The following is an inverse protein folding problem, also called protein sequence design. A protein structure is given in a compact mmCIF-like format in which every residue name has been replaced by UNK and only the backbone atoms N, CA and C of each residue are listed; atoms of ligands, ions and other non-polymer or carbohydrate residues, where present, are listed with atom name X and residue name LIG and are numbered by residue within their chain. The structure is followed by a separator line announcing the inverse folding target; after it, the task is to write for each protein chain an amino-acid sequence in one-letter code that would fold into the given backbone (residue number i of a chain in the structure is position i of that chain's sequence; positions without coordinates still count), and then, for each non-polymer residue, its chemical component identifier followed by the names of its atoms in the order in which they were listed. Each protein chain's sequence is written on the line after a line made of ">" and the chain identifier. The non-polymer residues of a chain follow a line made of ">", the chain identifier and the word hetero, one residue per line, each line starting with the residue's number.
data_IF_218395904687
#
_entry.id   IF_218395904687
#
_cell.length_a   1.000
_cell.length_b   1.000
_cell.length_c   1.000
_cell.angle_alpha   90.00
_cell.angle_beta   90.00
_cell.angle_gamma   90.00
#
_symmetry.space_group_name_H-M   'P 1'
#
loop_
_entity.id
_entity.type
_entity.pdbx_description
1 polymer ?
#
# COMPACT_ATOMS: atom_id res chain seq x y z
N UNK A 1 5.13 -6.76 25.63
CA UNK A 1 5.46 -5.30 24.86
C UNK A 1 4.06 -5.33 24.12
N UNK A 2 3.27 -4.20 24.37
CA UNK A 2 1.92 -4.16 23.61
C UNK A 2 1.65 -4.65 22.09
N UNK A 3 2.46 -4.13 21.45
CA UNK A 3 2.50 -4.93 20.00
C UNK A 3 2.98 -6.30 19.79
N UNK A 4 3.57 -7.17 20.34
CA UNK A 4 3.97 -8.36 20.51
C UNK A 4 2.54 -9.17 20.67
N UNK A 5 2.06 -8.50 22.48
CA UNK A 5 1.10 -9.25 22.76
C UNK A 5 -0.22 -8.86 21.90
N UNK A 6 -0.39 -8.29 21.77
CA UNK A 6 -1.65 -7.62 19.77
C UNK A 6 -1.29 -9.43 19.24
N UNK A 7 -0.21 -8.60 18.31
CA UNK A 7 -0.01 -9.53 17.45
C UNK A 7 -0.20 -11.03 18.13
N UNK A 8 0.32 -11.59 19.06
CA UNK A 8 0.29 -12.65 19.79
C UNK A 8 -1.57 -12.98 20.01
N UNK A 9 -2.15 -12.19 20.26
CA UNK A 9 -3.98 -12.41 20.25
C UNK A 9 -4.29 -12.72 19.23
N UNK A 10 -3.52 -11.81 18.09
CA UNK A 10 -4.58 -11.70 16.74
C UNK A 10 -3.93 -13.54 16.23
N UNK A 11 -2.85 -13.77 16.27
CA UNK A 11 -2.51 -15.03 15.73
C UNK A 11 -3.05 -16.78 16.38
N UNK A 12 -3.39 -16.28 17.98
CA UNK A 12 -4.01 -17.23 18.69
C UNK A 12 -5.72 -17.51 18.71
N UNK A 13 -6.21 -16.35 18.18
CA UNK A 13 -7.58 -16.17 17.60
C UNK A 13 -8.08 -16.04 16.10
N UNK A 14 -7.18 -15.73 15.38
CA UNK A 14 -7.53 -15.95 13.81
C UNK A 14 -6.15 -17.24 13.18
N UNK A 15 -5.27 -17.21 13.70
CA UNK A 15 -4.25 -18.44 12.83
C UNK A 15 -4.67 -19.65 12.57
N UNK A 16 -5.94 -19.99 12.45
CA UNK A 16 -6.57 -21.29 12.00
C UNK A 16 -6.94 -21.26 10.94
N UNK A 17 -7.53 -19.75 10.66
CA UNK A 17 -8.11 -19.53 9.19
C UNK A 17 -7.17 -18.12 8.20
N UNK A 18 -7.02 -17.49 9.22
CA UNK A 18 -5.68 -16.42 8.31
C UNK A 18 -4.69 -17.36 8.09
N UNK A 19 -4.17 -16.87 6.88
CA UNK A 19 -2.54 -17.99 6.33
C UNK A 19 -1.70 -17.15 5.94
N UNK A 20 -2.31 -15.37 5.61
CA UNK A 20 -1.04 -14.63 5.15
C UNK A 20 -1.21 -13.17 5.96
N UNK A 21 0.13 -12.81 6.77
CA UNK A 21 -0.36 -11.71 7.08
C UNK A 21 0.56 -10.22 7.28
N UNK A 22 0.07 -9.40 7.69
CA UNK A 22 0.50 -8.40 6.99
C UNK A 22 1.06 -7.46 7.86
N UNK A 23 2.29 -7.15 8.77
CA UNK A 23 2.50 -7.03 10.05
C UNK A 23 2.25 -5.30 10.07
N UNK A 24 2.94 -4.49 8.73
CA UNK A 24 2.63 -3.01 8.78
C UNK A 24 2.24 -2.48 7.33
N UNK A 25 1.20 -2.32 7.25
CA UNK A 25 1.01 -1.66 5.89
C UNK A 25 1.92 -0.01 5.68
N UNK A 26 2.64 0.11 5.05
CA UNK A 26 3.80 1.29 4.51
C UNK A 26 4.05 2.04 5.54
N UNK A 27 4.93 1.25 6.64
CA UNK A 27 5.85 1.59 7.74
C UNK A 27 6.64 3.16 7.55
N UNK A 28 6.97 3.37 5.99
CA UNK A 28 7.65 4.27 5.63
C UNK A 28 6.35 5.49 5.93
N UNK A 29 5.26 5.95 5.61
CA UNK A 29 4.23 6.69 6.07
C UNK A 29 4.14 6.97 7.61
N UNK A 30 4.54 6.14 7.89
CA UNK A 30 4.22 6.73 9.96
C UNK A 30 5.31 6.66 10.37
N UNK A 31 6.80 7.35 9.87
CA UNK A 31 8.06 7.39 10.46
C UNK A 31 8.25 8.82 9.65
N UNK A 32 7.30 9.06 8.72
CA UNK A 32 7.76 10.71 8.29
C UNK A 32 8.95 11.37 7.47
N UNK A 33 9.34 11.55 6.04
CA UNK A 33 10.64 11.86 5.43
C UNK A 33 12.20 10.56 5.50
N UNK A 34 11.80 9.84 4.92
CA UNK A 34 12.70 8.64 5.02
C UNK A 34 12.83 8.23 2.86
N UNK A 35 13.67 8.48 2.91
CA UNK A 35 13.77 8.35 1.30
C UNK A 35 13.77 6.89 1.24
N UNK A 36 13.25 6.06 -0.02
CA UNK A 36 12.98 5.27 -0.78
C UNK A 36 12.70 3.71 -0.05
N UNK A 37 12.28 2.95 -0.36
CA UNK A 37 11.97 1.27 -0.42
C UNK A 37 13.18 0.74 -0.19
N UNK A 38 14.52 1.01 -0.17
CA UNK A 38 15.28 0.36 0.53
C UNK A 38 15.63 1.17 1.85
N UNK A 39 15.31 2.01 2.51
CA UNK A 39 15.34 2.39 4.03
C UNK A 39 15.12 1.37 4.60
N UNK A 40 13.70 0.87 4.51
CA UNK A 40 13.51 0.10 5.06
C UNK A 40 13.30 -1.73 5.17
N UNK A 41 13.48 -1.59 3.62
CA UNK A 41 14.12 -3.36 2.99
C UNK A 41 15.34 -3.47 3.00
N UNK A 42 16.38 -2.54 3.74
CA UNK A 42 17.57 -3.42 3.68
C UNK A 42 17.57 -3.87 5.10
N UNK A 43 17.04 -3.31 6.12
CA UNK A 43 17.08 -4.21 7.37
C UNK A 43 16.46 -5.32 7.95
N UNK A 44 15.36 -5.80 7.18
CA UNK A 44 14.92 -6.96 7.10
C UNK A 44 15.61 -7.74 6.22
N UNK A 45 16.42 -7.48 4.89
CA UNK A 45 17.28 -8.08 4.15
C UNK A 45 18.23 -8.36 4.56
N UNK A 46 19.30 -7.54 5.14
CA UNK A 46 21.04 -7.39 5.15
C UNK A 46 20.74 -7.50 6.94
N UNK A 47 20.35 -7.41 8.00
CA UNK A 47 20.41 -6.92 9.41
C UNK A 47 20.82 -5.62 9.46
N UNK A 48 20.80 -4.17 8.56
CA UNK A 48 21.45 -3.03 8.46
C UNK A 48 21.05 -2.22 7.82
N UNK A 49 21.03 -0.80 8.02
CA UNK A 49 20.35 0.32 7.18
C UNK A 49 21.44 0.14 5.76
N UNK A 50 21.00 0.83 4.95
CA UNK A 50 21.54 1.09 3.56
C UNK A 50 23.11 1.70 4.10
N UNK A 51 23.75 1.40 3.20
CA UNK A 51 25.19 2.53 3.19
C UNK A 51 25.36 3.46 2.93
N UNK A 52 24.43 4.13 2.03
CA UNK A 52 23.99 5.66 1.99
C UNK A 52 23.50 6.55 3.47
N UNK A 53 22.31 5.78 3.85
CA UNK A 53 21.88 6.23 5.54
C UNK A 53 22.97 6.39 6.47
N UNK A 54 23.65 5.39 6.90
CA UNK A 54 24.80 5.02 7.53
C UNK A 54 25.82 6.24 7.53
N UNK A 55 26.22 6.99 5.95
CA UNK A 55 27.16 7.84 5.61
C UNK A 55 25.88 9.32 5.92
N UNK A 56 24.76 9.38 5.32
CA UNK A 56 24.28 10.89 5.47
C UNK A 56 23.50 10.95 7.04
N UNK A 57 23.44 9.80 7.80
CA UNK A 57 22.86 10.32 8.61
C UNK A 57 23.63 10.15 10.22
N UNK A 58 24.47 9.33 10.23
CA UNK A 58 25.58 9.19 10.89
C UNK A 58 25.15 8.89 12.21
N UNK A 59 25.58 9.48 13.12
CA UNK A 59 25.12 9.58 14.64
C UNK A 59 23.60 10.16 15.24
N UNK A 60 22.87 10.66 14.01
CA UNK A 60 21.38 10.21 14.21
C UNK A 60 20.71 9.26 13.81
N UNK A 61 21.57 8.25 13.26
CA UNK A 61 21.07 7.03 12.79
C UNK A 61 21.24 5.64 14.30
N UNK A 62 20.55 5.81 14.84
CA UNK A 62 20.60 4.02 15.93
C UNK A 62 21.32 3.02 15.07
N UNK A 63 22.32 2.21 15.79
CA UNK A 63 22.93 1.22 15.54
C UNK A 63 21.90 -0.09 16.12
N UNK A 64 22.00 -0.68 14.97
CA UNK A 64 21.44 -2.20 15.66
C UNK A 64 22.61 -2.97 16.71
N UNK A 65 21.93 -3.24 17.55
CA UNK A 65 22.57 -4.95 18.23
C UNK A 65 22.69 -5.33 17.54
N UNK A 66 24.22 -6.67 17.95
CA UNK A 66 24.19 -8.08 16.81
C UNK A 66 22.30 -8.74 16.78
N UNK A 67 21.94 -8.70 18.37
CA UNK A 67 21.10 -9.69 18.31
C UNK A 67 19.63 -9.21 17.71
N UNK A 68 19.87 -7.65 17.62
CA UNK A 68 18.44 -6.62 16.49
C UNK A 68 18.71 -7.25 15.14
N UNK A 69 19.88 -7.35 14.97
CA UNK A 69 20.40 -7.68 13.58
C UNK A 69 20.06 -8.97 13.38
N UNK A 70 20.31 -9.97 13.76
CA UNK A 70 19.79 -11.18 13.50
C UNK A 70 18.46 -11.58 13.77
N UNK A 71 17.53 -10.94 14.74
CA UNK A 71 16.34 -10.86 14.42
C UNK A 71 15.30 -10.04 13.62
N UNK A 72 16.09 -9.12 12.78
CA UNK A 72 15.49 -8.43 11.68
C UNK A 72 15.69 -9.16 10.08
N UNK A 73 16.88 -9.74 10.55
CA UNK A 73 17.57 -10.32 8.89
C UNK A 73 16.74 -11.45 8.57
N UNK A 74 15.88 -11.98 7.63
CA UNK A 74 14.84 -12.58 7.14
C UNK A 74 13.87 -12.99 7.68
N UNK A 75 13.68 -11.56 8.60
CA UNK A 75 11.70 -11.76 9.68
C UNK A 75 10.90 -11.74 8.29
N UNK A 76 10.57 -12.31 7.43
CA UNK A 76 9.82 -11.58 6.28
C UNK A 76 9.74 -13.67 5.48
N UNK A 77 8.36 -13.90 5.11
CA UNK A 77 8.15 -14.78 4.30
C UNK A 77 7.53 -14.65 2.88
N UNK A 78 7.33 -13.61 2.49
CA UNK A 78 7.02 -12.86 1.38
C UNK A 78 6.74 -11.31 1.61
N UNK A 79 7.08 -10.51 0.53
CA UNK A 79 7.26 -9.12 0.68
C UNK A 79 5.71 -8.35 -0.21
N UNK A 80 5.06 -7.43 0.38
CA UNK A 80 4.26 -6.50 -0.23
C UNK A 80 4.39 -5.73 -0.61
N UNK A 81 4.46 -5.50 -1.83
CA UNK A 81 5.01 -3.95 -2.77
C UNK A 81 3.42 -3.49 -2.61
N UNK A 82 3.21 -2.31 -1.85
CA UNK A 82 2.54 -1.01 -2.89
C UNK A 82 2.93 -0.53 -3.40
N UNK A 83 2.63 -0.83 -4.55
CA UNK A 83 2.98 -0.61 -5.89
C UNK A 83 1.90 0.29 -6.70
N UNK A 84 2.43 1.82 -6.41
CA UNK A 84 1.20 3.20 -7.30
C UNK A 84 1.39 3.67 -9.04
N UNK A 85 2.91 3.78 -8.57
CA UNK A 85 3.71 4.30 -9.91
C UNK A 85 5.17 4.10 -10.48
N UNK A 86 5.62 3.71 -11.32
CA UNK A 86 7.42 3.94 -11.47
C UNK A 86 8.01 5.17 -11.05
N UNK A 87 9.03 5.22 -9.90
CA UNK A 87 9.55 6.68 -9.90
C UNK A 87 10.29 7.05 -11.29
N UNK A 88 10.80 8.34 -11.60
CA UNK A 88 11.41 9.59 -11.09
C UNK A 88 10.98 10.13 -9.75
N UNK A 89 12.05 10.37 -8.66
CA UNK A 89 10.96 11.01 -7.32
C UNK A 89 10.08 12.23 -7.55
N UNK A 90 8.62 12.03 -7.09
CA UNK A 90 7.84 12.71 -6.75
C UNK A 90 6.55 12.19 -6.31
N UNK A 91 6.09 11.83 -5.01
CA UNK A 91 5.10 11.51 -4.33
C UNK A 91 3.84 11.01 -5.22
N UNK A 92 2.78 10.10 -5.00
CA UNK A 92 1.46 9.66 -4.95
C UNK A 92 0.88 8.76 -4.33
N UNK A 93 -0.11 9.24 -3.99
CA UNK A 93 -0.90 9.94 -3.90
C UNK A 93 -1.50 10.28 -5.09
N UNK A 94 -2.36 9.76 -5.82
CA UNK A 94 -2.72 10.97 -7.01
C UNK A 94 -3.45 11.71 -7.10
N UNK A 95 -2.47 13.37 -6.71
CA UNK A 95 -2.70 14.37 -6.46
C UNK A 95 -3.83 15.07 -7.80
N UNK A 96 -3.76 14.36 -8.81
CA UNK A 96 -4.26 14.76 -10.50
C UNK A 96 -5.36 13.79 -10.99
N UNK A 97 -5.35 13.16 -10.35
CA UNK A 97 -6.36 11.89 -11.70
C UNK A 97 -7.29 11.23 -10.71
N UNK A 98 -8.32 11.97 -9.10
CA UNK A 98 -9.20 11.08 -8.06
C UNK A 98 -9.91 11.97 -8.90
N UNK A 99 -11.69 11.09 -9.15
CA UNK A 99 -13.07 11.51 -9.06
C UNK A 99 -12.91 13.26 -7.95
N UNK A 100 -13.15 13.58 -8.27
CA UNK A 100 -13.48 14.96 -7.48
C UNK A 100 -14.91 14.57 -7.41
N UNK A 101 -14.93 14.66 -6.07
CA UNK A 101 -16.57 13.89 -5.31
C UNK A 101 -17.14 15.48 -5.75
N UNK A 102 -17.64 16.00 -7.27
CA UNK A 102 -18.35 16.93 -7.77
C UNK A 102 -19.87 16.74 -7.68
N UNK A 103 -20.54 17.39 -5.97
CA UNK A 103 -21.79 17.15 -5.68
C UNK A 103 -23.08 17.26 -6.94
N UNK A 104 -22.39 17.76 -8.37
CA UNK A 104 -23.70 18.19 -8.96
C UNK A 104 -23.30 17.28 -10.25
N UNK A 105 -22.10 16.15 -10.09
CA UNK A 105 -22.34 15.20 -11.31
C UNK A 105 -23.26 14.45 -11.52
N UNK A 106 -23.79 14.37 -12.11
CA UNK A 106 -24.67 12.59 -11.99
C UNK A 106 -24.47 11.13 -11.56
N UNK A 107 -25.21 10.71 -11.71
CA UNK A 107 -24.55 9.33 -10.76
C UNK A 107 -24.06 8.70 -12.13
N UNK A 108 -24.73 8.72 -13.19
CA UNK A 108 -24.23 7.86 -14.29
C UNK A 108 -22.84 7.76 -14.98
N UNK A 109 -22.74 9.69 -15.13
CA UNK A 109 -21.63 9.94 -15.32
C UNK A 109 -20.18 9.44 -14.06
N UNK A 110 -20.77 9.45 -13.16
CA UNK A 110 -19.66 9.44 -11.88
C UNK A 110 -19.91 7.78 -11.99
N UNK A 111 -20.50 6.96 -12.63
CA UNK A 111 -19.74 5.69 -12.58
C UNK A 111 -19.02 5.52 -14.03
N UNK A 112 -18.65 6.37 -14.46
CA UNK A 112 -17.94 5.94 -15.91
C UNK A 112 -15.69 6.64 -15.45
N UNK A 113 -15.54 5.78 -14.97
CA UNK A 113 -14.15 6.09 -14.55
C UNK A 113 -12.76 5.53 -15.42
N UNK A 114 -13.06 5.65 -16.56
CA UNK A 114 -11.87 5.33 -17.89
C UNK A 114 -10.87 5.53 -17.48
N UNK A 115 -10.38 6.38 -16.59
CA UNK A 115 -9.03 6.73 -15.89
C UNK A 115 -8.72 5.44 -14.76
N UNK A 116 -9.33 5.16 -13.95
CA UNK A 116 -8.90 3.98 -13.16
C UNK A 116 -8.81 2.77 -13.87
N UNK A 117 -10.03 2.50 -15.32
CA UNK A 117 -9.62 1.60 -15.64
C UNK A 117 -8.73 1.25 -16.89
N UNK A 118 -7.68 2.49 -17.27
CA UNK A 118 -6.90 2.21 -18.20
C UNK A 118 -5.05 2.48 -16.84
N UNK A 119 -5.71 2.70 -15.69
CA UNK A 119 -4.70 2.99 -15.06
C UNK A 119 -4.28 1.38 -14.42
N UNK A 120 -5.02 0.40 -14.23
CA UNK A 120 -5.80 -0.64 -13.57
C UNK A 120 -4.85 -1.78 -15.47
N UNK A 121 -5.45 -1.52 -16.39
CA UNK A 121 -5.08 -2.44 -17.23
C UNK A 121 -3.41 -2.11 -17.49
N UNK A 122 -3.16 -0.95 -17.44
CA UNK A 122 -1.55 -0.82 -17.74
C UNK A 122 -0.71 -1.33 -16.74
N UNK A 123 -1.18 -1.25 -15.29
CA UNK A 123 -0.55 -2.42 -14.04
C UNK A 123 -0.57 -3.49 -14.34
N UNK A 124 -1.65 -4.00 -14.57
CA UNK A 124 -1.85 -5.71 -15.26
C UNK A 124 -0.94 -5.93 -16.07
N UNK A 125 -0.84 -5.25 -16.91
CA UNK A 125 0.11 -5.36 -18.28
C UNK A 125 1.91 -5.20 -17.52
N UNK A 126 2.17 -4.62 -17.34
CA UNK A 126 3.38 -4.68 -16.43
C UNK A 126 3.21 -5.91 -15.48
N UNK A 127 2.67 -5.97 -15.14
CA UNK A 127 2.61 -6.83 -13.63
C UNK A 127 2.89 -8.42 -14.50
N UNK A 128 2.24 -8.82 -15.73
CA UNK A 128 2.59 -9.83 -16.71
C UNK A 128 3.72 -9.85 -17.20
N UNK A 129 4.64 -8.90 -17.39
CA UNK A 129 5.49 -8.74 -18.36
C UNK A 129 6.41 -9.06 -16.83
N UNK A 130 6.48 -8.81 -15.40
CA UNK A 130 7.39 -9.07 -14.35
C UNK A 130 7.02 -10.48 -14.43
N UNK A 131 5.93 -11.31 -14.37
CA UNK A 131 5.62 -12.50 -14.12
C UNK A 131 6.43 -13.53 -15.15
N UNK A 132 6.58 -12.71 -16.26
CA UNK A 132 7.13 -13.40 -17.57
C UNK A 132 8.54 -13.65 -17.47
N UNK A 133 9.05 -12.48 -17.01
CA UNK A 133 10.69 -12.44 -16.61
C UNK A 133 10.90 -12.90 -15.17
N UNK A 134 10.04 -13.86 -15.01
CA UNK A 134 10.25 -15.07 -13.83
C UNK A 134 10.39 -14.37 -12.66
N UNK A 135 9.61 -13.36 -12.33
CA UNK A 135 8.99 -12.62 -10.63
C UNK A 135 7.93 -13.25 -10.08
N UNK A 136 7.92 -13.87 -9.20
CA UNK A 136 7.42 -14.83 -8.20
C UNK A 136 6.13 -14.29 -7.53
N UNK A 137 5.17 -13.48 -8.34
CA UNK A 137 4.28 -12.64 -7.96
C UNK A 137 3.33 -13.36 -7.84
N UNK A 138 2.25 -13.31 -6.75
CA UNK A 138 1.24 -14.57 -5.62
C UNK A 138 -0.29 -13.64 -5.72
N UNK A 139 -0.13 -12.27 -5.86
CA UNK A 139 -1.69 -11.93 -5.70
C UNK A 139 -1.41 -10.00 -6.26
N UNK A 140 -2.56 -9.62 -6.80
CA UNK A 140 -2.49 -7.94 -6.60
C UNK A 140 -3.93 -8.04 -5.95
N UNK A 141 -3.78 -6.71 -5.17
CA UNK A 141 -5.26 -6.12 -4.91
C UNK A 141 -5.31 -4.52 -5.26
N UNK A 142 -6.24 -4.22 -6.15
CA UNK A 142 -7.05 -2.97 -6.39
C UNK A 142 -7.21 -1.92 -5.18
N UNK A 143 -6.67 -0.97 -4.79
CA UNK A 143 -7.16 -0.17 -3.69
C UNK A 143 -8.45 0.79 -4.51
N UNK A 144 -9.32 0.69 -3.87
CA UNK A 144 -10.01 -0.41 -3.00
C UNK A 144 -10.99 -0.60 -3.41
N UNK A 145 -11.82 -1.38 -2.52
CA UNK A 145 -13.02 -2.23 -2.99
C UNK A 145 -14.33 -0.99 -2.68
N UNK A 146 -14.07 -0.39 -2.16
CA UNK A 146 -15.47 0.84 -1.58
C UNK A 146 -14.91 1.95 -2.01
N UNK A 147 -15.59 3.03 -2.07
CA UNK A 147 -15.03 4.81 -1.57
C UNK A 147 -15.03 4.71 -0.45
N UNK A 148 -14.31 5.04 0.41
CA UNK A 148 -13.67 5.34 1.82
C UNK A 148 -13.13 6.61 1.93
N UNK A 149 -13.17 6.46 3.61
CA UNK A 149 -12.74 7.96 3.62
C UNK A 149 -10.84 7.48 3.41
N UNK A 150 -10.53 8.71 2.94
CA UNK A 150 -8.66 9.21 2.84
C UNK A 150 -7.95 10.09 3.69
N UNK A 151 -7.70 9.41 4.54
CA UNK A 151 -6.77 10.43 5.39
C UNK A 151 -7.47 12.14 5.70
N UNK A 152 -6.36 12.91 5.47
CA UNK A 152 -6.30 13.69 4.89
C UNK A 152 -7.64 14.72 4.25
N UNK A 153 -7.96 14.24 3.27
CA UNK A 153 -8.51 14.42 1.96
C UNK A 153 -10.00 13.81 2.24
N UNK A 154 -10.23 13.11 3.20
CA UNK A 154 -11.89 12.86 3.84
C UNK A 154 -12.51 12.00 2.84
N UNK A 155 -13.64 12.70 2.24
CA UNK A 155 -14.91 11.76 1.78
C UNK A 155 -14.63 12.65 0.29
N UNK A 156 -13.71 13.22 0.11
CA UNK A 156 -13.49 14.68 -1.04
C UNK A 156 -13.05 13.76 -2.14
N UNK A 157 -12.53 12.73 -2.40
CA UNK A 157 -12.17 11.84 -3.55
C UNK A 157 -12.64 10.53 -3.36
N UNK A 158 -12.46 9.77 -4.73
CA UNK A 158 -13.20 8.21 -4.87
C UNK A 158 -12.50 7.21 -5.33
N UNK A 159 -11.58 6.48 -4.32
CA UNK A 159 -10.69 5.82 -4.61
C UNK A 159 -11.26 3.88 -5.09
N UNK A 160 -12.80 3.75 -4.72
CA UNK A 160 -13.34 2.76 -5.00
C UNK A 160 -13.57 2.51 -6.30
N UNK A 161 -13.10 0.92 -6.30
CA UNK A 161 -13.84 0.36 -8.04
C UNK A 161 -15.42 0.69 -8.31
N UNK A 162 -16.27 0.09 -6.55
CA UNK A 162 -17.79 0.58 -5.89
C UNK A 162 -17.94 1.88 -5.56
N UNK A 163 -18.76 2.57 -6.48
CA UNK A 163 -19.37 4.00 -6.10
C UNK A 163 -19.91 3.65 -4.31
N UNK A 164 -19.84 4.81 -3.43
CA UNK A 164 -20.95 4.65 -2.29
C UNK A 164 -21.34 5.95 -2.34
N UNK A 165 -22.48 6.04 -2.32
CA UNK A 165 -23.75 6.96 -1.95
C UNK A 165 -23.58 7.56 -1.04
N UNK A 166 -22.70 8.83 -0.06
CA UNK A 166 -22.76 8.70 1.04
C UNK A 166 -24.13 9.33 1.70
N UNK A 167 -25.23 10.10 0.86
CA UNK A 167 -26.44 10.38 0.69
C UNK A 167 -27.78 9.83 0.97
N UNK A 168 -27.46 8.05 0.47
CA UNK A 168 -28.47 7.67 -0.32
C UNK A 168 -28.20 6.22 0.93
N UNK A 169 -27.98 6.25 1.86
CA UNK A 169 -27.76 5.59 2.85
C UNK A 169 -26.63 4.32 3.11
N UNK A 170 -25.45 5.17 2.06
CA UNK A 170 -24.23 4.22 1.47
C UNK A 170 -24.53 3.04 0.66
N UNK A 171 -25.76 3.06 0.11
CA UNK A 171 -25.42 2.38 -0.86
C UNK A 171 -25.02 2.10 -2.08
N UNK A 172 -24.47 1.36 -2.71
CA UNK A 172 -23.10 0.82 -3.42
C UNK A 172 -23.89 0.40 -5.29
N UNK A 173 -22.90 0.78 -5.90
CA UNK A 173 -22.64 0.51 -7.25
C UNK A 173 -21.44 0.10 -8.03
N UNK A 174 -21.03 -0.71 -8.45
CA UNK A 174 -20.19 -1.30 -9.18
C UNK A 174 -19.65 0.01 -10.25
N UNK A 175 -18.58 0.49 -9.99
CA UNK A 175 -17.93 1.64 -11.11
C UNK A 175 -17.77 0.59 -12.55
N UNK A 176 -17.48 1.06 -13.79
CA UNK A 176 -16.82 0.41 -14.55
C UNK A 176 -15.20 0.04 -14.62
N UNK A 177 -14.44 0.24 -13.75
CA UNK A 177 -13.23 -0.57 -13.05
C UNK A 177 -13.77 -1.61 -12.36
N UNK A 178 -15.23 -1.87 -11.57
CA UNK A 178 -15.37 -3.07 -11.55
C UNK A 178 -15.44 -4.49 -12.12
N UNK A 179 -15.62 -4.20 -13.36
CA UNK A 179 -16.25 -4.78 -14.21
C UNK A 179 -14.51 -6.14 -14.68
#
# INVERSE_FOLDING_TARGET
>A
NYFRDFADLCFREFGDKVKHWITMNKPWSYSNNGFVVGTFMDPVINGRYPHTMRHIVRHRLPEFTKAQSEMLKGSYDFIVVNYYATYYVTENGNFGYDDIDDPKLPLEEALIDNQRVDYYHRHLDYLNIAIKDGVNVKGYFAWSLFDNFKWDLGYTVKFGINYVDYKDGLKRYPKLSAC
#
